data_IF_040084808277
#
_entry.id   IF_040084808277
#
_cell.length_a   1.000
_cell.length_b   1.000
_cell.length_c   1.000
_cell.angle_alpha   90.00
_cell.angle_beta   90.00
_cell.angle_gamma   90.00
#
_symmetry.space_group_name_H-M   'P 1'
#
loop_
_entity.id
_entity.type
_entity.pdbx_description
1 polymer ?
#
# COMPACT_ATOMS: atom_id res chain seq x y z
N UNK A 1 14.61 1.92 -9.36
CA UNK A 1 13.86 1.91 -8.24
C UNK A 1 12.88 0.54 -8.37
N UNK A 2 12.67 -0.03 -8.16
CA UNK A 2 12.18 -1.48 -8.24
C UNK A 2 10.78 -1.58 -7.88
N UNK A 3 9.91 -1.85 -8.55
CA UNK A 3 8.33 -1.76 -8.09
C UNK A 3 8.26 -3.07 -7.33
N UNK A 4 7.49 -3.21 -6.44
CA UNK A 4 7.06 -4.36 -5.67
C UNK A 4 5.68 -4.95 -5.36
N UNK A 5 4.59 -3.65 -5.72
CA UNK A 5 3.08 -3.70 -5.22
C UNK A 5 2.60 -3.18 -5.79
N UNK A 6 1.41 -3.23 -6.81
CA UNK A 6 1.16 -2.73 -7.35
C UNK A 6 -0.81 -2.66 -6.78
N UNK A 7 -1.18 -1.30 -6.22
CA UNK A 7 -2.57 -0.94 -5.72
C UNK A 7 -3.34 -0.71 -7.05
N UNK A 8 -4.51 -1.44 -7.10
CA UNK A 8 -5.47 -0.67 -8.01
C UNK A 8 -6.87 -0.27 -7.28
N UNK A 9 -6.95 1.07 -7.45
CA UNK A 9 -8.17 1.83 -6.76
C UNK A 9 -9.74 1.27 -7.40
N UNK A 10 -10.28 1.66 -6.44
CA UNK A 10 -11.95 1.10 -6.99
C UNK A 10 -11.91 1.99 -8.39
N UNK A 11 -11.69 3.38 -8.33
CA UNK A 11 -11.25 4.14 -9.80
C UNK A 11 -10.70 3.78 -10.53
N UNK A 12 -10.13 3.15 -10.58
CA UNK A 12 -9.45 2.26 -11.96
C UNK A 12 -8.06 3.03 -11.59
N UNK A 13 -7.76 3.89 -11.07
CA UNK A 13 -6.28 4.55 -10.65
C UNK A 13 -5.26 3.96 -10.10
N UNK A 14 -3.69 3.63 -10.49
CA UNK A 14 -3.26 2.56 -10.11
C UNK A 14 -1.95 2.96 -9.42
N UNK A 15 -1.62 3.07 -7.82
CA UNK A 15 -0.68 2.87 -7.66
C UNK A 15 0.87 2.09 -7.41
N UNK A 16 1.49 3.02 -7.73
CA UNK A 16 2.71 1.46 -7.72
C UNK A 16 3.60 2.18 -6.69
N UNK A 17 3.64 1.03 -5.89
CA UNK A 17 5.03 0.95 -4.86
C UNK A 17 5.89 0.27 -4.75
N UNK A 18 7.08 0.94 -4.56
CA UNK A 18 8.44 0.84 -5.16
C UNK A 18 9.15 0.40 -3.66
N UNK A 19 10.26 -0.51 -3.77
CA UNK A 19 10.76 -0.54 -2.40
C UNK A 19 11.66 0.64 -2.25
N UNK A 20 11.60 0.92 -0.56
CA UNK A 20 11.85 2.64 -0.48
C UNK A 20 11.14 3.21 0.25
N UNK A 21 9.51 2.86 -0.73
CA UNK A 21 8.30 3.80 -0.15
C UNK A 21 7.61 3.14 1.34
N UNK A 22 7.70 4.62 1.84
CA UNK A 22 6.69 4.52 3.19
C UNK A 22 5.06 4.79 2.90
N UNK A 23 4.64 3.95 3.73
CA UNK A 23 2.88 4.01 3.44
C UNK A 23 2.55 3.79 5.05
N UNK A 24 1.60 4.73 5.49
CA UNK A 24 0.69 5.23 6.36
C UNK A 24 -0.13 5.12 6.55
N UNK A 25 -0.76 4.29 7.46
CA UNK A 25 -2.18 4.71 7.83
C UNK A 25 -2.71 5.45 8.69
N UNK A 26 -3.37 6.68 8.66
CA UNK A 26 -3.67 7.58 10.04
C UNK A 26 -4.53 7.09 10.44
N UNK A 27 -4.94 7.82 11.67
CA UNK A 27 -5.55 7.72 13.05
C UNK A 27 -6.86 7.99 12.57
N UNK A 28 -7.96 6.83 13.17
CA UNK A 28 -9.39 7.30 12.88
C UNK A 28 -9.67 7.03 14.26
N UNK A 29 -10.64 7.73 14.71
CA UNK A 29 -11.27 7.94 16.19
C UNK A 29 -10.43 7.34 17.36
N UNK A 30 -10.63 7.35 18.68
CA UNK A 30 -10.39 6.51 19.57
C UNK A 30 -9.71 5.05 19.55
N UNK A 31 -10.33 4.28 18.50
CA UNK A 31 -9.97 3.00 18.63
C UNK A 31 -8.94 2.63 17.83
N UNK A 32 -8.75 3.43 16.80
CA UNK A 32 -7.38 3.19 15.88
C UNK A 32 -6.38 3.91 16.00
N UNK A 33 -5.01 3.72 16.09
CA UNK A 33 -4.11 4.35 15.65
C UNK A 33 -2.99 4.27 14.78
N UNK A 34 -2.98 5.34 14.50
CA UNK A 34 -2.06 5.26 13.23
C UNK A 34 -0.80 4.52 12.97
N UNK A 35 -0.50 3.75 11.93
CA UNK A 35 0.60 2.79 11.47
C UNK A 35 1.35 3.48 10.29
N UNK A 36 2.60 3.18 10.32
CA UNK A 36 3.84 2.83 8.92
C UNK A 36 4.13 2.13 9.06
N UNK A 37 4.88 1.54 7.65
CA UNK A 37 5.90 0.43 7.49
C UNK A 37 6.45 1.30 6.14
N UNK A 38 8.14 0.57 6.24
CA UNK A 38 8.78 0.80 4.66
C UNK A 38 8.49 -0.72 3.98
N UNK A 39 8.27 -0.48 2.51
CA UNK A 39 8.44 -1.33 1.94
C UNK A 39 9.96 -2.24 1.66
N UNK A 40 10.39 -3.02 1.06
CA UNK A 40 11.76 -3.26 0.77
C UNK A 40 11.89 -4.55 -0.39
N UNK A 41 12.51 -4.87 -1.14
CA UNK A 41 12.70 -5.48 -2.34
C UNK A 41 12.26 -6.31 -1.99
N UNK A 42 11.81 -7.07 -1.17
CA UNK A 42 11.09 -8.21 -0.59
C UNK A 42 9.84 -8.14 -0.38
N UNK A 43 9.29 -7.27 -0.33
CA UNK A 43 8.09 -6.68 0.07
C UNK A 43 6.98 -7.22 -0.89
N UNK A 44 5.60 -7.88 -0.48
CA UNK A 44 4.75 -8.21 -1.52
C UNK A 44 3.69 -8.05 -1.24
N UNK A 45 2.68 -8.57 -2.02
CA UNK A 45 0.98 -8.00 -1.67
C UNK A 45 0.57 -8.91 -0.69
N UNK A 46 1.21 -9.79 -0.15
CA UNK A 46 1.18 -10.18 1.24
C UNK A 46 1.21 -9.46 2.68
N UNK A 47 2.34 -8.70 2.28
CA UNK A 47 2.37 -7.84 3.28
C UNK A 47 1.73 -6.27 3.34
N UNK A 48 1.20 -6.45 2.13
CA UNK A 48 0.38 -5.26 2.20
C UNK A 48 -1.00 -5.31 3.08
N UNK A 49 -1.26 -6.36 2.74
CA UNK A 49 -2.84 -6.65 2.88
C UNK A 49 -2.68 -6.88 4.47
N UNK A 50 -1.50 -7.70 5.11
CA UNK A 50 -1.35 -7.39 6.83
C UNK A 50 -1.26 -6.61 6.88
N UNK A 51 -0.28 -5.36 6.84
CA UNK A 51 -0.47 -4.12 7.11
C UNK A 51 -1.60 -3.42 7.13
N UNK A 52 -2.70 -3.65 6.52
CA UNK A 52 -3.98 -3.00 5.92
C UNK A 52 -5.24 -3.70 7.23
N UNK A 53 -4.58 -4.78 7.31
CA UNK A 53 -5.64 -5.71 8.04
C UNK A 53 -5.66 -5.43 9.77
N UNK A 54 -7.05 -4.76 10.30
CA UNK A 54 -8.06 -4.14 11.02
C UNK A 54 -8.23 -3.05 10.76
N UNK A 55 -7.26 -2.13 10.08
CA UNK A 55 -7.97 -0.75 9.34
C UNK A 55 -9.25 -0.28 9.30
N UNK A 56 -9.67 1.05 9.80
CA UNK A 56 -10.92 0.84 9.29
C UNK A 56 -11.52 1.60 8.27
N UNK A 57 -12.11 1.16 6.93
CA UNK A 57 -12.81 1.75 5.75
C UNK A 57 -12.36 2.86 5.53
N UNK A 58 -12.61 3.55 6.52
CA UNK A 58 -12.30 5.07 6.58
C UNK A 58 -10.86 5.24 6.41
N UNK A 59 -9.72 4.64 7.30
CA UNK A 59 -8.60 5.20 7.40
C UNK A 59 -8.03 6.00 5.76
N UNK A 60 -7.22 6.48 5.99
CA UNK A 60 -6.80 7.18 5.31
C UNK A 60 -4.86 6.43 4.95
N UNK A 61 -4.51 6.23 3.97
CA UNK A 61 -3.38 5.23 3.19
C UNK A 61 -2.52 6.26 2.61
N UNK A 62 -1.86 6.82 2.67
CA UNK A 62 -1.02 7.48 2.27
C UNK A 62 0.55 6.64 1.76
N UNK A 63 1.06 7.52 0.87
CA UNK A 63 2.07 6.85 0.33
C UNK A 63 3.28 8.05 -0.07
N UNK A 64 4.20 7.64 0.87
CA UNK A 64 5.10 9.35 1.11
C UNK A 64 5.82 9.70 0.09
N UNK A 65 6.35 9.05 -1.27
CA UNK A 65 6.72 9.47 -2.02
C UNK A 65 6.08 10.37 -2.83
N UNK A 66 4.81 10.01 -3.35
CA UNK A 66 4.18 10.57 -4.05
C UNK A 66 3.30 11.58 -3.37
N UNK A 67 2.84 11.64 -1.63
CA UNK A 67 1.99 12.33 -0.83
C UNK A 67 0.67 11.75 -1.06
N UNK A 68 0.66 10.71 -2.16
CA UNK A 68 -0.75 10.62 -2.43
C UNK A 68 -0.94 9.48 -1.56
N UNK A 69 -2.81 10.19 -1.39
CA UNK A 69 -3.88 9.97 -0.36
C UNK A 69 -4.95 8.71 -0.72
N UNK A 70 -5.74 8.03 -0.40
CA UNK A 70 -7.19 7.26 -0.48
C UNK A 70 -7.31 6.83 0.98
N UNK A 71 -8.49 6.51 0.87
CA UNK A 71 -9.26 5.92 1.41
C UNK A 71 -8.86 4.00 1.46
N UNK A 72 -9.15 3.27 3.05
CA UNK A 72 -8.54 2.00 2.77
C UNK A 72 -9.43 1.40 1.72
N UNK A 73 -10.70 2.05 2.18
CA UNK A 73 -12.11 1.34 1.34
C UNK A 73 -11.69 1.62 -0.19
N UNK A 74 -11.14 2.49 -0.72
CA UNK A 74 -10.43 2.45 -2.15
C UNK A 74 -9.76 1.70 -2.62
N UNK A 75 -9.02 0.65 -1.88
CA UNK A 75 -8.15 0.12 -2.51
C UNK A 75 -9.01 -1.51 -3.55
N UNK A 76 -8.82 -1.72 -4.41
CA UNK A 76 -9.98 -2.55 -5.02
C UNK A 76 -8.80 -4.13 -5.00
N UNK A 77 -7.81 -3.35 -5.62
CA UNK A 77 -7.20 -5.36 -5.28
C UNK A 77 -5.57 -4.47 -5.22
N UNK A 78 -4.54 -5.89 -5.04
CA UNK A 78 -3.34 -5.58 -4.39
C UNK A 78 -2.69 -6.69 -5.39
N UNK A 79 -1.26 -5.98 -5.92
CA UNK A 79 -1.13 -6.82 -6.78
C UNK A 79 0.60 -7.13 -6.96
N UNK A 80 1.14 -8.52 -6.77
CA UNK A 80 2.02 -8.48 -6.73
C UNK A 80 3.13 -7.98 -7.97
N UNK A 81 4.36 -7.01 -8.12
CA UNK A 81 4.55 -6.68 -9.52
C UNK A 81 5.58 -7.83 -9.95
N UNK A 82 5.03 -8.51 -11.11
CA UNK A 82 5.91 -9.51 -11.42
C UNK A 82 7.19 -9.15 -11.95
N UNK A 83 8.07 -8.59 -11.32
CA UNK A 83 9.48 -8.21 -12.23
C UNK A 83 10.42 -10.12 -12.05
N UNK A 84 10.23 -10.79 -11.18
CA UNK A 84 11.05 -11.87 -11.12
C UNK A 84 10.91 -12.51 -12.71
N UNK A 85 9.99 -12.21 -13.43
CA UNK A 85 9.95 -12.81 -14.69
C UNK A 85 10.44 -12.29 -15.75
N UNK A 86 11.39 -10.41 -15.40
CA UNK A 86 12.19 -10.23 -16.40
C UNK A 86 13.56 -10.73 -16.13
N UNK A 87 13.35 -11.10 -15.20
CA UNK A 87 15.29 -12.09 -15.10
C UNK A 87 15.74 -13.24 -15.38
N UNK A 88 15.14 -13.78 -16.44
CA UNK A 88 15.34 -15.13 -17.40
C UNK A 88 16.31 -14.80 -18.14
#
# INVERSE_FOLDING_TARGET
MVSVVELVLANGQRVDLQAGDQITIGEVGEDYKGRWCCLSKTSNSSDIRRFLIGAPDEALVSVGRNRLSFKRSDIFSIKDVNSKLDEK
#
